data_IF_260134713740
#
_entry.id   IF_260134713740
#
_cell.length_a   1.000
_cell.length_b   1.000
_cell.length_c   1.000
_cell.angle_alpha   90.00
_cell.angle_beta   90.00
_cell.angle_gamma   90.00
#
_symmetry.space_group_name_H-M   'P 1'
#
loop_
_entity.id
_entity.type
_entity.pdbx_description
1 polymer ?
#
# COMPACT_ATOMS: atom_id res chain seq x y z
N UNK A 1 7.50 -11.54 11.27
CA UNK A 1 7.15 -9.93 11.20
C UNK A 1 7.14 -9.37 12.46
N UNK A 2 6.98 -9.85 13.22
CA UNK A 2 7.76 -9.33 14.72
C UNK A 2 8.83 -8.95 14.94
N UNK A 3 9.75 -10.30 14.87
CA UNK A 3 11.15 -10.65 15.06
C UNK A 3 11.84 -9.95 14.03
N UNK A 4 11.64 -9.59 12.74
CA UNK A 4 12.18 -8.60 11.95
C UNK A 4 12.42 -7.22 12.17
N UNK A 5 10.87 -6.46 12.61
CA UNK A 5 10.29 -5.26 12.62
C UNK A 5 10.91 -4.75 14.23
N UNK A 6 11.06 -5.68 15.13
CA UNK A 6 11.28 -5.38 16.02
C UNK A 6 10.95 -3.90 16.94
N UNK A 7 11.62 -2.74 17.06
CA UNK A 7 11.15 -1.69 17.62
C UNK A 7 10.49 -0.48 16.57
N UNK A 8 10.94 -0.91 15.06
CA UNK A 8 10.99 -0.69 13.78
C UNK A 8 9.34 0.35 13.55
N UNK A 9 9.11 0.80 12.80
CA UNK A 9 7.84 2.23 12.32
C UNK A 9 7.87 0.92 10.92
N UNK A 10 6.96 0.68 10.47
CA UNK A 10 6.64 0.28 9.42
C UNK A 10 5.11 1.46 8.60
N UNK A 11 6.00 1.49 7.19
CA UNK A 11 5.06 1.98 6.30
C UNK A 11 4.22 0.89 5.64
N UNK A 12 2.40 1.59 4.88
CA UNK A 12 2.53 0.84 3.93
C UNK A 12 1.53 1.64 3.46
N UNK A 13 1.34 1.04 1.89
CA UNK A 13 0.47 1.99 0.99
C UNK A 13 -0.54 1.57 0.92
N UNK A 14 -1.88 1.51 0.97
CA UNK A 14 -2.97 1.34 1.01
C UNK A 14 -3.77 1.64 0.02
N UNK A 15 -3.88 0.89 -0.87
CA UNK A 15 -4.76 0.85 -2.63
C UNK A 15 -5.93 0.86 -3.05
N UNK A 16 -6.74 0.56 -1.45
CA UNK A 16 -8.42 0.11 -1.82
C UNK A 16 -8.78 -1.58 -1.90
N UNK A 17 -7.48 -2.37 -2.19
CA UNK A 17 -7.47 -3.34 -2.82
C UNK A 17 -6.89 -4.49 -1.81
N UNK A 18 -8.00 -5.77 -1.87
CA UNK A 18 -7.86 -6.90 -0.97
C UNK A 18 -6.62 -7.05 -0.16
N UNK A 19 -5.56 -7.02 -1.29
CA UNK A 19 -4.50 -7.48 -0.87
C UNK A 19 -3.55 -6.40 0.22
N UNK A 20 -3.60 -5.11 -0.15
CA UNK A 20 -2.98 -4.33 0.62
C UNK A 20 -3.86 -3.84 1.71
N UNK A 21 -5.14 -4.51 1.86
CA UNK A 21 -5.87 -4.43 2.93
C UNK A 21 -5.81 -5.49 4.22
N UNK A 22 -5.56 -7.00 3.37
CA UNK A 22 -5.31 -7.96 4.00
C UNK A 22 -3.85 -7.49 4.90
N UNK A 23 -2.66 -7.35 3.86
CA UNK A 23 -1.64 -7.02 4.30
C UNK A 23 -1.50 -6.05 5.36
N UNK A 24 -2.38 -4.92 5.60
CA UNK A 24 -2.65 -3.89 6.65
C UNK A 24 -2.86 -4.84 7.80
N UNK A 25 -4.18 -5.18 7.52
CA UNK A 25 -4.64 -6.08 9.10
C UNK A 25 -3.82 -7.23 9.63
N UNK A 26 -2.84 -7.84 8.62
CA UNK A 26 -1.60 -8.91 9.26
C UNK A 26 -0.93 -8.27 10.10
N UNK A 27 -0.44 -6.93 9.23
CA UNK A 27 0.75 -6.30 9.74
C UNK A 27 0.21 -5.94 10.95
N UNK A 28 -0.85 -4.96 11.27
CA UNK A 28 -1.36 -4.37 12.50
C UNK A 28 -1.29 -5.30 13.69
N UNK A 29 -1.88 -6.46 13.53
CA UNK A 29 -2.44 -7.59 14.04
C UNK A 29 -0.72 -8.03 14.89
N UNK A 30 0.08 -7.79 13.97
CA UNK A 30 1.98 -8.34 14.64
C UNK A 30 2.45 -7.19 14.78
N UNK A 31 2.18 -5.73 14.33
CA UNK A 31 3.30 -4.81 15.20
C UNK A 31 2.25 -3.54 15.82
N UNK A 32 1.20 -3.79 15.49
CA UNK A 32 0.57 -2.63 16.18
C UNK A 32 0.79 -1.47 15.75
N UNK A 33 0.53 0.00 16.53
CA UNK A 33 1.04 0.80 16.51
C UNK A 33 2.28 1.69 15.65
N UNK A 34 2.62 0.35 15.48
CA UNK A 34 4.60 0.44 14.93
C UNK A 34 3.71 1.19 13.17
N UNK A 35 2.61 0.32 12.64
CA UNK A 35 2.33 0.42 11.75
C UNK A 35 1.84 1.57 11.00
N UNK A 36 1.98 2.55 10.36
CA UNK A 36 1.33 3.66 9.63
C UNK A 36 1.04 3.20 7.94
N UNK A 37 -0.76 3.17 8.17
CA UNK A 37 -1.46 3.00 6.27
C UNK A 37 -1.09 4.39 5.99
N UNK A 38 -0.78 4.78 4.87
CA UNK A 38 -1.24 5.58 4.34
C UNK A 38 -2.12 5.27 2.77
N UNK A 39 -3.37 5.98 2.94
CA UNK A 39 -4.29 5.70 2.15
C UNK A 39 -4.45 7.18 0.46
N UNK A 40 -4.08 6.91 -0.55
CA UNK A 40 -3.91 8.31 -1.19
C UNK A 40 -5.42 8.38 -1.83
N UNK A 41 -6.71 9.04 -1.83
CA UNK A 41 -7.76 9.54 -2.59
C UNK A 41 -7.38 9.99 -3.83
N UNK A 42 -7.47 9.22 -5.16
CA UNK A 42 -6.77 10.37 -6.41
C UNK A 42 -7.93 10.51 -7.04
N UNK A 43 -9.24 10.50 -6.63
CA UNK A 43 -10.36 10.62 -7.46
C UNK A 43 -10.61 9.77 -8.44
N UNK A 44 -10.32 8.56 -8.40
CA UNK A 44 -10.39 8.08 -9.45
C UNK A 44 -11.19 6.37 -8.80
N UNK A 45 -11.43 6.53 -7.34
CA UNK A 45 -12.00 5.51 -6.77
C UNK A 45 -13.20 5.12 -7.45
N UNK A 46 -13.95 3.84 -6.65
CA UNK A 46 -14.88 3.83 -7.34
C UNK A 46 -15.88 4.51 -6.22
N UNK A 47 -17.49 4.68 -5.78
CA UNK A 47 -17.81 5.53 -5.49
C UNK A 47 -17.85 5.36 -3.98
N UNK A 48 -17.77 5.94 -2.88
CA UNK A 48 -17.62 5.74 -1.41
C UNK A 48 -16.56 4.53 -1.12
N UNK A 49 -15.85 4.15 -1.67
CA UNK A 49 -14.52 3.19 -1.77
C UNK A 49 -13.73 3.77 -0.92
N UNK A 50 -13.22 5.07 -0.43
CA UNK A 50 -12.62 5.58 0.14
C UNK A 50 -12.86 5.55 1.97
N UNK A 51 -14.60 5.82 2.08
CA UNK A 51 -15.18 5.75 3.40
C UNK A 51 -14.88 4.72 3.63
N UNK A 52 -15.53 3.32 2.56
CA UNK A 52 -15.46 1.97 3.14
C UNK A 52 -14.18 1.27 3.54
N UNK A 53 -13.11 1.69 3.15
CA UNK A 53 -11.76 1.23 3.49
C UNK A 53 -11.54 2.06 5.00
N UNK A 54 -11.48 3.10 4.95
CA UNK A 54 -11.47 4.02 6.38
C UNK A 54 -12.82 3.11 7.88
N UNK A 55 -13.35 2.86 7.23
CA UNK A 55 -14.48 2.61 8.12
C UNK A 55 -14.00 0.86 8.33
N UNK A 56 -13.73 0.11 7.42
CA UNK A 56 -13.74 -1.10 7.70
C UNK A 56 -11.93 -1.30 8.25
N UNK A 57 -11.21 -0.82 8.16
CA UNK A 57 -9.90 -0.46 9.27
C UNK A 57 -10.23 -0.20 10.29
N UNK A 58 -11.14 0.70 10.37
CA UNK A 58 -11.14 1.31 12.08
C UNK A 58 -11.95 0.54 12.74
N UNK A 59 -13.53 0.27 12.32
CA UNK A 59 -14.57 -0.54 13.08
C UNK A 59 -14.31 -2.09 12.82
N UNK A 60 -13.00 -2.42 11.94
CA UNK A 60 -12.80 -4.29 12.37
C UNK A 60 -11.91 -4.48 13.00
N UNK A 61 -10.74 -3.11 12.90
CA UNK A 61 -9.33 -3.73 13.24
C UNK A 61 -8.68 -2.60 14.32
N UNK A 62 -9.84 -1.54 14.78
CA UNK A 62 -9.19 0.07 15.46
C UNK A 62 -8.29 0.62 14.89
N UNK A 63 -7.81 0.27 13.62
CA UNK A 63 -6.64 0.65 12.74
C UNK A 63 -7.14 2.10 12.86
N UNK A 64 -6.16 3.08 12.93
CA UNK A 64 -6.37 4.19 11.87
C UNK A 64 -5.35 4.23 10.61
N UNK A 65 -6.35 4.98 9.90
CA UNK A 65 -5.32 5.33 8.57
C UNK A 65 -4.92 6.92 8.50
N UNK A 66 -4.00 7.03 7.44
CA UNK A 66 -3.93 8.33 7.23
C UNK A 66 -4.54 8.49 5.90
N UNK A 67 -5.44 9.25 5.68
CA UNK A 67 -6.29 9.44 4.37
C UNK A 67 -5.55 10.66 3.38
N UNK A 68 -5.25 10.76 2.54
CA UNK A 68 -4.61 12.15 1.76
C UNK A 68 -5.23 12.37 0.62
N UNK A 69 -6.23 13.27 0.46
CA UNK A 69 -6.89 13.73 -0.65
C UNK A 69 -6.01 14.51 -1.63
N UNK A 70 -5.95 13.69 -2.70
CA UNK A 70 -5.01 14.31 -3.46
C UNK A 70 -5.68 14.54 -5.18
N UNK A 71 -7.26 14.07 -5.44
CA UNK A 71 -8.27 14.13 -6.28
C UNK A 71 -7.83 15.36 -7.31
N UNK A 72 -7.64 16.47 -6.32
CA UNK A 72 -7.55 17.49 -7.22
C UNK A 72 -6.27 17.42 -8.75
N UNK A 73 -5.20 17.14 -7.60
CA UNK A 73 -3.97 16.86 -8.17
C UNK A 73 -3.42 15.90 -9.36
N UNK A 74 -4.45 15.13 -9.13
CA UNK A 74 -4.64 13.66 -10.22
C UNK A 74 -5.22 14.24 -11.51
N UNK A 75 -6.56 14.69 -11.23
CA UNK A 75 -7.28 14.89 -12.16
C UNK A 75 -6.76 15.71 -13.26
N UNK A 76 -6.39 17.10 -12.47
CA UNK A 76 -5.49 18.21 -13.30
C UNK A 76 -4.55 17.54 -14.30
N UNK A 77 -3.39 16.53 -13.66
CA UNK A 77 -2.75 15.75 -14.15
C UNK A 77 -3.13 15.19 -14.98
N UNK A 78 -3.96 14.77 -15.31
CA UNK A 78 -4.91 13.49 -16.05
C UNK A 78 -5.83 13.95 -17.50
N UNK A 79 -5.82 15.87 -16.99
CA UNK A 79 -6.72 16.07 -18.19
C UNK A 79 -5.66 16.41 -19.25
N UNK A 80 -6.97 15.80 -20.34
CA UNK A 80 -6.15 16.01 -21.98
C UNK A 80 -4.88 15.53 -22.13
N UNK A 81 -5.22 14.06 -21.20
CA UNK A 81 -4.49 12.91 -21.83
C UNK A 81 -5.10 11.76 -22.10
N UNK A 82 -4.50 11.36 -23.26
CA UNK A 82 -4.91 9.89 -23.92
C UNK A 82 -4.05 8.70 -23.95
N UNK A 83 -4.65 7.33 -23.22
CA UNK A 83 -4.33 6.18 -22.88
C UNK A 83 -2.82 6.02 -22.48
N UNK A 84 -1.91 6.15 -23.19
CA UNK A 84 -0.34 5.63 -22.29
C UNK A 84 -0.03 5.84 -21.44
N UNK A 85 -0.57 6.97 -20.55
CA UNK A 85 -0.16 7.28 -19.58
C UNK A 85 -0.48 6.82 -18.18
N UNK A 86 -1.04 5.59 -17.32
CA UNK A 86 -1.10 4.87 -16.49
C UNK A 86 0.25 4.91 -15.55
N UNK A 87 1.68 5.42 -16.37
CA UNK A 87 2.92 5.25 -15.67
C UNK A 87 2.77 6.43 -15.05
N UNK A 88 2.11 7.52 -15.49
CA UNK A 88 2.20 9.12 -14.95
C UNK A 88 0.96 9.13 -13.64
N UNK A 89 0.45 8.15 -13.51
CA UNK A 89 -0.42 7.86 -12.63
C UNK A 89 0.06 7.35 -11.46
N UNK A 90 0.87 6.19 -11.63
CA UNK A 90 1.66 5.93 -10.84
C UNK A 90 2.76 6.32 -10.33
N UNK A 91 3.57 7.36 -10.98
CA UNK A 91 4.49 8.20 -10.93
C UNK A 91 3.72 9.10 -9.36
N UNK A 92 2.86 9.67 -10.29
CA UNK A 92 2.24 10.81 -9.44
C UNK A 92 1.43 10.22 -7.73
N UNK A 93 1.27 8.63 -7.86
CA UNK A 93 1.07 8.32 -6.14
C UNK A 93 2.01 8.20 -5.37
N UNK A 94 3.42 7.62 -6.36
CA UNK A 94 4.32 7.82 -5.42
C UNK A 94 4.92 9.02 -4.34
N UNK A 95 4.90 10.00 -5.05
CA UNK A 95 5.14 11.53 -5.20
C UNK A 95 4.36 12.24 -4.13
N UNK A 96 3.00 11.40 -3.93
CA UNK A 96 1.89 11.93 -2.74
C UNK A 96 2.28 11.02 -1.78
N UNK A 97 2.99 9.84 -1.56
CA UNK A 97 3.27 9.05 -1.03
C UNK A 97 3.98 9.38 -0.19
N UNK A 98 5.37 9.59 -1.35
CA UNK A 98 6.38 10.13 -0.09
C UNK A 98 6.41 11.05 0.67
N UNK A 99 6.01 12.60 -0.10
CA UNK A 99 5.68 13.69 0.88
C UNK A 99 4.91 13.43 1.80
N UNK A 100 3.56 12.37 2.05
CA UNK A 100 3.32 11.95 3.73
C UNK A 100 4.18 11.53 4.40
N UNK A 101 4.90 10.23 3.76
CA UNK A 101 5.45 9.76 4.77
C UNK A 101 7.08 10.60 5.59
N UNK A 102 7.20 11.69 4.92
CA UNK A 102 8.87 12.28 5.06
C UNK A 102 7.63 12.90 6.29
N UNK A 103 6.33 13.78 6.07
CA UNK A 103 5.90 14.40 7.56
C UNK A 103 5.57 13.34 8.48
N UNK A 104 5.87 12.11 8.84
CA UNK A 104 5.57 11.14 9.35
C UNK A 104 7.21 10.86 10.20
N UNK A 105 8.29 11.36 9.74
CA UNK A 105 9.89 11.19 10.33
C UNK A 105 9.98 9.95 9.98
N UNK A 106 11.07 9.23 10.78
CA UNK A 106 11.56 7.86 10.57
C UNK A 106 10.75 6.96 10.33
N UNK A 107 10.49 6.03 8.58
CA UNK A 107 10.36 5.03 8.57
C UNK A 107 11.02 4.08 8.61
N UNK A 108 10.91 2.87 9.20
CA UNK A 108 12.61 1.71 9.33
C UNK A 108 12.48 0.80 7.69
N UNK A 109 10.71 0.51 7.65
CA UNK A 109 10.42 -0.73 6.78
C UNK A 109 9.21 -0.24 6.09
N UNK A 110 9.54 -0.55 4.44
CA UNK A 110 8.29 -0.44 3.71
C UNK A 110 7.72 -1.40 3.59
N UNK A 111 6.29 -1.82 3.90
CA UNK A 111 5.49 -3.23 3.68
C UNK A 111 4.74 -2.77 2.11
N UNK A 112 4.57 -3.90 1.22
CA UNK A 112 3.66 -4.35 0.07
C UNK A 112 2.77 -5.49 0.39
N UNK A 113 1.65 -5.23 -0.35
CA UNK A 113 0.55 -6.05 -0.36
C UNK A 113 0.66 -7.34 -1.49
N UNK A 114 2.14 -7.49 -1.99
CA UNK A 114 2.39 -8.34 -3.01
C UNK A 114 2.22 -9.48 -2.73
N UNK A 115 1.87 -10.38 -3.67
CA UNK A 115 0.95 -11.83 -3.30
C UNK A 115 1.86 -12.80 -4.79
N UNK A 116 1.63 -14.11 -4.45
CA UNK A 116 2.48 -15.13 -5.68
C UNK A 116 2.50 -15.02 -6.66
N UNK A 117 1.19 -14.80 -7.56
CA UNK A 117 1.42 -14.29 -8.82
C UNK A 117 1.98 -13.27 -9.25
N UNK A 118 2.19 -11.83 -8.40
CA UNK A 118 2.94 -10.71 -8.90
C UNK A 118 4.30 -11.25 -9.38
N UNK A 119 4.91 -11.94 -8.06
CA UNK A 119 5.95 -12.46 -8.21
C UNK A 119 6.46 -13.29 -9.40
N UNK A 120 5.64 -14.03 -9.52
CA UNK A 120 5.68 -15.35 -10.68
C UNK A 120 5.93 -14.31 -12.36
N UNK A 121 5.18 -13.29 -12.55
CA UNK A 121 4.49 -12.78 -13.37
C UNK A 121 5.34 -11.53 -13.73
N UNK A 122 6.59 -10.76 -12.71
CA UNK A 122 7.68 -10.06 -12.24
C UNK A 122 9.00 -10.89 -13.01
N UNK A 123 8.81 -12.08 -13.63
CA UNK A 123 9.79 -12.13 -13.66
C UNK A 123 10.85 -13.30 -12.82
N UNK A 124 11.65 -14.26 -12.83
CA UNK A 124 12.56 -14.84 -11.58
C UNK A 124 13.80 -13.63 -11.75
N UNK A 125 13.38 -12.72 -10.79
CA UNK A 125 14.35 -11.91 -10.76
C UNK A 125 13.96 -11.50 -9.68
N UNK A 126 13.37 -11.42 -8.54
CA UNK A 126 13.23 -11.62 -7.29
C UNK A 126 13.46 -10.29 -6.06
N UNK A 127 13.28 -9.03 -7.12
CA UNK A 127 12.95 -8.14 -6.15
C UNK A 127 11.72 -7.62 -6.70
N UNK A 128 10.92 -7.02 -5.62
CA UNK A 128 9.85 -6.56 -6.08
C UNK A 128 9.56 -5.23 -7.35
N UNK A 129 9.37 -5.65 -8.81
CA UNK A 129 9.54 -4.82 -9.40
C UNK A 129 8.70 -3.67 -9.29
N UNK A 130 7.98 -3.52 -8.54
CA UNK A 130 6.97 -1.99 -8.43
C UNK A 130 7.75 -1.18 -7.99
N UNK A 131 8.84 -1.52 -6.73
CA UNK A 131 9.86 -0.17 -6.09
C UNK A 131 10.99 -0.35 -7.21
N UNK A 132 11.78 -1.29 -7.82
CA UNK A 132 12.68 -1.26 -8.63
C UNK A 132 12.61 -0.86 -10.18
N UNK A 133 11.15 -0.74 -10.52
CA UNK A 133 10.93 -0.32 -11.85
C UNK A 133 10.58 1.43 -11.49
N UNK A 134 10.44 1.78 -10.22
CA UNK A 134 9.98 3.11 -9.70
C UNK A 134 11.71 3.94 -9.53
N UNK A 135 12.93 2.83 -9.18
CA UNK A 135 14.24 3.26 -8.86
C UNK A 135 14.67 3.41 -9.71
N UNK A 136 14.30 2.40 -11.33
CA UNK A 136 14.47 3.49 -12.80
C UNK A 136 13.98 4.13 -13.04
N UNK A 137 13.06 5.02 -12.81
CA UNK A 137 11.70 5.90 -13.39
C UNK A 137 12.23 7.21 -12.44
N UNK A 138 13.50 7.50 -12.25
CA UNK A 138 14.04 8.57 -11.34
C UNK A 138 13.28 9.10 -10.04
N UNK A 139 12.90 8.34 -9.12
CA UNK A 139 12.74 9.33 -7.69
C UNK A 139 12.41 8.73 -7.08
N UNK A 140 12.44 7.70 -6.01
CA UNK A 140 12.59 7.50 -4.97
C UNK A 140 13.47 8.93 -4.58
N UNK A 141 13.01 9.70 -4.06
CA UNK A 141 14.06 10.95 -3.27
C UNK A 141 15.23 10.29 -2.30
N UNK A 142 16.47 10.28 -2.43
CA UNK A 142 17.59 9.74 -1.52
C UNK A 142 16.73 10.18 -0.29
N UNK A 143 15.58 10.25 0.11
CA UNK A 143 15.78 11.28 1.84
C UNK A 143 14.61 10.10 2.31
N UNK A 144 14.53 8.82 1.70
CA UNK A 144 13.66 8.15 2.97
C UNK A 144 14.38 6.49 2.52
N UNK A 145 15.27 6.21 3.48
CA UNK A 145 16.33 5.01 3.74
C UNK A 145 15.02 4.00 3.97
N UNK A 146 14.67 3.52 3.72
CA UNK A 146 13.95 2.27 4.22
C UNK A 146 15.34 1.12 4.55
N UNK A 147 15.37 0.24 5.88
CA UNK A 147 16.35 -0.77 6.05
C UNK A 147 15.80 -1.85 5.16
N UNK A 148 14.85 -2.24 4.75
CA UNK A 148 14.13 -3.20 4.30
C UNK A 148 12.28 -3.13 3.80
N UNK A 149 12.08 -3.88 2.67
CA UNK A 149 10.67 -4.18 2.15
C UNK A 149 10.02 -5.76 3.05
N UNK A 150 8.74 -5.07 3.46
CA UNK A 150 8.19 -6.40 4.34
C UNK A 150 6.95 -6.73 3.18
N UNK A 151 7.04 -8.33 2.19
CA UNK A 151 5.94 -8.58 1.42
C UNK A 151 5.43 -9.94 2.51
N UNK A 152 4.16 -9.25 3.71
CA UNK A 152 3.73 -10.65 4.24
C UNK A 152 3.19 -11.44 3.50
N UNK A 153 2.78 -11.56 2.60
CA UNK A 153 1.35 -12.26 1.63
C UNK A 153 2.13 -12.68 0.10
N UNK A 154 3.42 -12.53 0.00
CA UNK A 154 4.52 -13.05 -1.24
C UNK A 154 4.10 -14.22 -1.54
N UNK A 155 3.44 -15.21 -0.48
CA UNK A 155 3.71 -16.75 -1.15
C UNK A 155 2.52 -17.38 -0.66
N UNK A 156 1.41 -16.42 -0.86
CA UNK A 156 0.01 -16.76 -0.73
C UNK A 156 -0.27 -16.32 -2.16
N UNK A 157 -1.12 -17.20 -2.24
CA UNK A 157 -2.33 -16.67 -3.82
C UNK A 157 -3.53 -16.01 -3.18
N UNK A 158 -4.59 -15.72 -4.65
CA UNK A 158 -5.35 -14.77 -4.38
C UNK A 158 -6.40 -15.19 -3.24
N UNK A 159 -6.77 -16.41 -3.13
CA UNK A 159 -7.63 -17.18 -2.67
C UNK A 159 -7.13 -17.19 -1.27
N UNK A 160 -6.42 -17.51 -0.60
CA UNK A 160 -5.62 -17.32 0.82
C UNK A 160 -5.75 -16.20 0.96
N UNK A 161 -5.11 -15.34 0.45
CA UNK A 161 -4.81 -13.94 1.19
C UNK A 161 -6.67 -13.47 1.13
N UNK A 162 -7.68 -13.77 0.13
CA UNK A 162 -8.95 -13.53 0.96
C UNK A 162 -9.47 -14.27 2.29
N UNK A 163 -9.20 -15.52 2.24
CA UNK A 163 -9.46 -16.19 3.34
C UNK A 163 -8.85 -15.69 4.77
N UNK A 164 -7.46 -15.44 4.73
CA UNK A 164 -6.75 -14.79 5.53
C UNK A 164 -7.14 -13.44 5.93
N UNK A 165 -7.84 -12.74 5.01
CA UNK A 165 -8.69 -11.29 5.42
C UNK A 165 -9.85 -11.65 6.15
N UNK A 166 -10.81 -12.61 5.76
CA UNK A 166 -11.94 -12.91 6.43
C UNK A 166 -11.31 -13.66 8.32
N UNK A 167 -10.60 -14.63 8.21
CA UNK A 167 -9.91 -14.91 9.02
C UNK A 167 -9.33 -13.92 10.58
N UNK A 168 -8.92 -12.41 9.73
CA UNK A 168 -8.33 -10.81 10.50
C UNK A 168 -9.24 -10.44 10.45
N UNK A 169 -10.74 -10.44 10.27
CA UNK A 169 -11.74 -9.78 10.41
C UNK A 169 -12.35 -9.33 9.87
N UNK A 170 -11.71 -8.67 8.26
CA UNK A 170 -12.22 -7.92 7.38
C UNK A 170 -13.50 -7.89 6.82
N UNK A 171 -14.17 -7.45 6.66
CA UNK A 171 -16.11 -7.38 5.62
C UNK A 171 -15.72 -8.23 4.69
N UNK A 172 -16.79 -8.91 4.37
CA UNK A 172 -16.73 -9.34 3.21
C UNK A 172 -16.50 -8.78 1.91
N UNK A 173 -17.26 -7.43 1.75
CA UNK A 173 -17.23 -6.50 0.91
C UNK A 173 -15.86 -5.99 0.38
N UNK A 174 -15.02 -5.88 1.26
CA UNK A 174 -13.72 -5.67 1.09
C UNK A 174 -12.48 -6.83 0.58
N UNK A 175 -13.12 -7.98 0.90
CA UNK A 175 -12.47 -9.13 0.21
C UNK A 175 -12.60 -9.88 -0.84
N UNK A 176 -14.18 -9.58 -1.48
CA UNK A 176 -14.43 -9.80 -2.25
C UNK A 176 -15.37 -8.78 -3.30
#
# INVERSE_FOLDING_TARGET
IRTKVGDGKVLLALSGGVDSAVAAALLYRAVGEQLTCIFVDHGLLRKDEGDQVERAMHDCLGMRIVRVNAQERFLTKLAGISEPERKRIGEEFIRVFEAEAKKLGRVDFLAQGTIYPDVVESGVGGESVVIKSHHNVGGLPDHVDFKEIIEPLRRLFKDEVRQLGIELGLPESLVW
#
